data_IF_500201492488
#
_entry.id   IF_500201492488
#
_cell.length_a   1.000
_cell.length_b   1.000
_cell.length_c   1.000
_cell.angle_alpha   90.00
_cell.angle_beta   90.00
_cell.angle_gamma   90.00
#
_symmetry.space_group_name_H-M   'P 1'
#
loop_
_entity.id
_entity.type
_entity.pdbx_description
1 polymer ?
#
# COMPACT_ATOMS: atom_id res chain seq x y z
N UNK A 1 -6.32 12.11 17.15
CA UNK A 1 -5.65 12.06 16.01
C UNK A 1 -4.52 11.62 16.63
N UNK A 2 -4.17 10.17 17.78
CA UNK A 2 -3.25 10.00 18.20
C UNK A 2 -3.16 8.41 18.27
N UNK A 3 -2.29 7.83 19.00
CA UNK A 3 -2.31 6.01 18.97
C UNK A 3 -2.10 5.58 17.91
N UNK A 4 -1.17 5.80 16.46
CA UNK A 4 -1.02 4.85 16.05
C UNK A 4 0.79 4.08 16.14
N UNK A 5 1.04 5.17 17.08
CA UNK A 5 2.97 5.02 17.27
C UNK A 5 3.25 5.38 18.57
N UNK A 6 4.02 3.82 18.92
CA UNK A 6 4.33 4.38 20.78
C UNK A 6 5.15 5.72 21.03
N UNK A 7 4.79 6.25 22.10
CA UNK A 7 5.38 7.71 22.27
C UNK A 7 6.60 8.24 22.27
N UNK A 8 7.38 7.01 22.40
CA UNK A 8 8.86 7.19 21.81
C UNK A 8 9.91 6.71 20.21
N UNK A 9 8.51 6.93 19.31
CA UNK A 9 9.10 6.77 18.32
C UNK A 9 9.75 7.88 17.56
N UNK A 10 11.06 7.78 17.80
CA UNK A 10 11.77 8.37 17.03
C UNK A 10 12.25 8.36 15.42
N UNK A 11 11.59 9.15 14.71
CA UNK A 11 11.84 9.60 12.98
C UNK A 11 13.50 8.47 12.67
N UNK A 12 13.90 7.44 11.87
CA UNK A 12 15.25 6.89 11.79
C UNK A 12 15.86 8.03 10.62
N UNK A 13 16.90 8.71 11.46
CA UNK A 13 17.67 9.79 10.51
C UNK A 13 17.88 9.51 8.97
N UNK A 14 18.45 8.41 8.53
CA UNK A 14 18.63 7.48 7.52
C UNK A 14 17.16 7.19 6.14
N UNK A 15 16.27 6.36 7.47
CA UNK A 15 14.90 6.80 6.46
C UNK A 15 14.22 7.92 6.52
N UNK A 16 14.63 8.90 7.10
CA UNK A 16 13.75 10.56 7.18
C UNK A 16 14.81 11.22 5.59
N UNK A 17 15.76 10.93 5.78
CA UNK A 17 16.59 11.61 4.69
C UNK A 17 16.51 10.92 3.22
N UNK A 18 16.10 9.78 3.39
CA UNK A 18 15.96 9.38 1.90
C UNK A 18 14.38 9.89 1.33
N UNK A 19 13.84 9.68 2.33
CA UNK A 19 11.95 10.07 2.18
C UNK A 19 12.02 11.38 1.45
N UNK A 20 12.84 12.47 2.35
CA UNK A 20 12.99 14.20 2.03
C UNK A 20 13.12 13.76 0.37
N UNK A 21 14.64 13.52 0.18
CA UNK A 21 15.05 12.96 -1.17
C UNK A 21 14.13 12.22 -2.17
N UNK A 22 13.25 11.69 -1.80
CA UNK A 22 12.39 11.04 -2.45
C UNK A 22 11.27 11.75 -3.02
N UNK A 23 10.66 12.68 -2.06
CA UNK A 23 9.50 13.62 -1.76
C UNK A 23 9.24 14.38 -2.72
N UNK A 24 8.46 14.56 -3.03
CA UNK A 24 8.01 15.96 -3.63
C UNK A 24 6.90 16.55 -2.92
N UNK A 25 6.79 18.29 -2.33
CA UNK A 25 5.73 18.81 -1.59
C UNK A 25 5.49 17.65 -0.44
N UNK A 26 6.27 17.44 0.18
CA UNK A 26 5.99 16.17 1.34
C UNK A 26 4.99 15.57 0.78
N UNK A 27 4.94 15.00 -0.11
CA UNK A 27 4.16 13.74 -0.43
C UNK A 27 5.14 12.51 -1.07
N UNK A 28 4.65 11.18 -0.56
CA UNK A 28 5.78 10.65 -1.01
C UNK A 28 5.02 9.46 -1.53
N UNK A 29 5.55 8.63 -3.34
CA UNK A 29 5.02 8.00 -3.94
C UNK A 29 5.27 6.77 -2.74
N UNK A 30 3.82 5.86 -3.05
CA UNK A 30 4.04 4.29 -2.67
C UNK A 30 5.24 3.10 -3.09
N UNK A 31 5.65 3.46 -4.69
CA UNK A 31 6.42 2.80 -5.50
C UNK A 31 8.13 3.28 -4.24
N UNK A 32 8.31 4.56 -4.28
CA UNK A 32 9.05 5.16 -4.13
C UNK A 32 9.68 5.06 -1.98
N UNK A 33 8.42 4.96 -1.89
CA UNK A 33 8.45 4.77 -0.53
C UNK A 33 9.20 2.86 -0.05
N UNK A 34 8.84 1.80 -1.04
CA UNK A 34 8.87 0.40 -1.28
C UNK A 34 10.36 0.47 -1.37
N UNK A 35 10.81 1.25 -2.45
CA UNK A 35 11.87 1.49 -3.15
C UNK A 35 13.44 1.80 -1.74
N UNK A 36 12.79 2.76 -1.22
CA UNK A 36 13.50 3.31 0.04
C UNK A 36 13.70 2.48 1.01
N UNK A 37 12.94 1.62 1.26
CA UNK A 37 12.55 0.04 2.37
C UNK A 37 13.52 -0.59 1.88
N UNK A 38 13.79 -1.04 0.31
CA UNK A 38 14.37 -2.23 -0.19
C UNK A 38 15.98 -1.62 -0.14
N UNK A 39 16.49 -0.42 -0.32
CA UNK A 39 17.44 0.48 -0.75
C UNK A 39 18.07 0.31 1.09
N UNK A 40 17.70 0.64 1.94
CA UNK A 40 18.22 0.53 3.29
C UNK A 40 17.99 -1.06 3.67
N UNK A 41 17.07 -1.69 3.41
CA UNK A 41 17.35 -2.91 3.69
C UNK A 41 16.34 -2.95 5.27
N UNK A 42 15.62 -1.96 5.38
CA UNK A 42 14.19 -2.30 6.39
C UNK A 42 12.72 -2.40 5.72
N UNK A 43 12.15 -3.20 7.05
CA UNK A 43 10.46 -2.94 6.84
C UNK A 43 9.84 -2.03 5.91
N UNK A 44 9.04 -1.91 5.36
CA UNK A 44 8.18 -0.76 4.43
C UNK A 44 7.43 -0.20 5.46
N UNK A 45 6.56 -0.54 6.35
CA UNK A 45 6.15 -0.40 7.46
C UNK A 45 7.06 0.73 8.42
N UNK A 46 8.26 0.44 8.70
CA UNK A 46 9.34 1.73 9.19
C UNK A 46 9.48 2.54 8.39
N UNK A 47 9.62 2.72 7.05
CA UNK A 47 9.49 3.91 5.73
C UNK A 47 8.05 4.66 6.05
N UNK A 48 6.83 3.90 5.88
CA UNK A 48 5.72 4.85 6.46
C UNK A 48 5.70 5.45 7.47
N UNK A 49 5.67 4.52 8.32
CA UNK A 49 5.56 5.08 10.26
C UNK A 49 6.39 6.71 10.12
N UNK A 50 8.05 6.31 9.42
CA UNK A 50 8.84 7.63 9.61
C UNK A 50 7.90 8.91 8.77
N UNK A 51 7.62 8.21 7.58
CA UNK A 51 6.38 9.59 6.24
C UNK A 51 5.88 10.25 7.84
N UNK A 52 4.92 8.97 8.51
CA UNK A 52 3.61 10.07 8.71
C UNK A 52 4.34 10.64 10.12
N UNK A 53 5.08 10.38 10.65
CA UNK A 53 6.00 11.19 11.83
C UNK A 53 6.70 12.47 11.34
N UNK A 54 7.12 12.30 10.02
CA UNK A 54 7.71 14.01 9.15
C UNK A 54 7.07 14.62 8.95
N UNK A 55 5.14 14.22 9.30
CA UNK A 55 4.23 14.95 7.81
C UNK A 55 4.08 14.68 6.81
N UNK A 56 4.98 13.58 5.84
CA UNK A 56 4.99 13.41 4.44
C UNK A 56 4.01 12.61 4.04
N UNK A 57 2.89 13.14 3.37
CA UNK A 57 2.01 11.96 3.06
C UNK A 57 2.13 11.09 2.39
N UNK A 58 1.46 9.96 2.27
CA UNK A 58 1.76 9.12 1.37
C UNK A 58 0.74 9.10 -0.15
N UNK A 59 0.94 9.35 -1.19
CA UNK A 59 0.08 9.49 -2.28
C UNK A 59 0.72 8.00 -3.58
N UNK A 60 0.24 8.21 -4.86
CA UNK A 60 -0.08 7.05 -5.48
C UNK A 60 0.20 5.69 -5.07
N UNK A 61 -0.94 5.48 -4.33
CA UNK A 61 -0.79 4.14 -3.93
C UNK A 61 -0.64 2.52 -4.89
N UNK A 62 0.17 2.06 -5.07
CA UNK A 62 0.32 1.16 -6.39
C UNK A 62 -0.76 0.16 -6.54
N UNK A 63 -1.31 0.19 -5.45
CA UNK A 63 -3.07 -0.73 -5.55
C UNK A 63 -4.30 -0.06 -5.68
N UNK A 64 -3.94 1.49 -6.73
CA UNK A 64 -4.48 2.44 -6.93
C UNK A 64 -5.74 2.98 -5.61
N UNK A 65 -5.38 2.26 -4.55
CA UNK A 65 -6.65 2.91 -3.04
C UNK A 65 -6.64 4.04 -3.05
N UNK A 66 -5.80 4.84 -2.68
CA UNK A 66 -5.43 5.75 -1.81
C UNK A 66 -4.66 6.78 -2.49
N UNK A 67 -4.32 8.14 -2.54
CA UNK A 67 -3.24 9.00 -2.79
C UNK A 67 -3.17 9.71 -4.34
N UNK A 68 -4.54 9.50 -5.25
CA UNK A 68 -4.52 9.79 -6.38
C UNK A 68 -5.64 11.31 -5.90
N UNK A 69 -5.62 12.46 -7.48
CA UNK A 69 -6.32 13.36 -7.43
C UNK A 69 -6.77 13.30 -8.87
N UNK A 70 -8.28 14.22 -8.99
CA UNK A 70 -8.95 14.94 -8.00
C UNK A 70 -9.93 13.47 -7.30
N UNK A 71 -9.82 12.12 -7.85
CA UNK A 71 -10.02 11.04 -7.21
C UNK A 71 -9.37 10.49 -6.20
N UNK A 72 -10.18 10.00 -4.74
CA UNK A 72 -9.00 9.61 -3.93
C UNK A 72 -8.39 8.35 -3.97
N UNK A 73 -9.62 7.53 -4.75
CA UNK A 73 -9.32 6.35 -4.99
C UNK A 73 -9.23 6.22 -6.60
N UNK A 74 -8.33 5.44 -7.73
CA UNK A 74 -8.57 5.02 -9.27
C UNK A 74 -9.33 3.74 -9.21
N UNK A 75 -9.28 2.83 -8.16
CA UNK A 75 -9.67 1.68 -8.46
C UNK A 75 -11.21 1.41 -9.02
N UNK A 76 -11.45 0.91 -10.15
CA UNK A 76 -13.34 0.98 -10.21
C UNK A 76 -13.48 -0.67 -10.13
N UNK A 77 -14.76 -1.04 -9.95
CA UNK A 77 -15.20 -2.15 -9.85
C UNK A 77 -15.04 -3.44 -11.06
N UNK A 78 -14.48 -4.54 -11.26
CA UNK A 78 -14.56 -5.40 -12.06
C UNK A 78 -14.90 -6.57 -11.96
N UNK A 79 -15.86 -7.00 -12.54
CA UNK A 79 -16.40 -8.43 -12.37
C UNK A 79 -16.11 -9.85 -13.11
N UNK A 80 -15.93 -9.36 -14.30
CA UNK A 80 -15.00 -9.87 -15.26
C UNK A 80 -13.29 -10.35 -14.66
N UNK A 81 -13.30 -11.42 -14.07
CA UNK A 81 -12.19 -12.02 -14.07
C UNK A 81 -11.77 -13.50 -14.18
N UNK A 82 -10.76 -13.69 -14.20
CA UNK A 82 -10.30 -15.38 -14.56
C UNK A 82 -10.56 -16.36 -12.95
N UNK A 83 -11.55 -17.15 -12.96
CA UNK A 83 -12.15 -18.10 -11.97
C UNK A 83 -10.79 -18.28 -11.27
N UNK A 84 -9.63 -18.48 -11.44
CA UNK A 84 -8.84 -19.41 -10.92
C UNK A 84 -7.78 -18.01 -9.72
N UNK A 85 -8.11 -16.47 -10.86
CA UNK A 85 -7.55 -15.42 -10.02
C UNK A 85 -8.67 -14.84 -8.77
N UNK A 86 -9.91 -15.11 -8.78
CA UNK A 86 -11.20 -14.98 -7.96
C UNK A 86 -10.74 -16.19 -6.93
N UNK A 87 -10.66 -17.23 -7.16
CA UNK A 87 -10.18 -18.69 -6.31
C UNK A 87 -9.26 -18.33 -5.29
N UNK A 88 -8.05 -18.04 -6.13
CA UNK A 88 -6.86 -17.35 -5.30
C UNK A 88 -6.83 -16.46 -4.54
N UNK A 89 -7.88 -15.24 -4.76
CA UNK A 89 -8.18 -14.30 -3.85
C UNK A 89 -8.68 -14.78 -2.53
N UNK A 90 -10.23 -15.56 -3.17
CA UNK A 90 -11.01 -16.17 -1.88
C UNK A 90 -10.00 -16.99 -0.85
N UNK A 91 -9.35 -17.93 -1.12
CA UNK A 91 -8.69 -18.87 -0.55
C UNK A 91 -7.39 -18.18 0.19
N UNK A 92 -7.19 -16.90 -0.01
CA UNK A 92 -6.53 -16.08 0.94
C UNK A 92 -7.23 -15.23 1.86
N UNK A 93 -8.42 -15.11 1.71
CA UNK A 93 -9.46 -14.21 2.94
C UNK A 93 -8.93 -14.51 4.20
N UNK A 94 -8.85 -13.60 4.71
CA UNK A 94 -9.00 -13.36 6.18
C UNK A 94 -9.90 -12.75 6.38
N UNK A 95 -11.28 -13.22 7.16
CA UNK A 95 -12.00 -12.52 7.73
C UNK A 95 -13.27 -11.48 6.42
N UNK A 96 -13.27 -12.11 5.71
CA UNK A 96 -13.53 -11.12 4.05
C UNK A 96 -12.59 -10.19 3.68
N UNK A 97 -11.02 -9.91 3.90
CA UNK A 97 -10.09 -8.96 3.80
C UNK A 97 -8.87 -9.81 3.18
N UNK A 98 -8.81 -8.77 2.76
CA UNK A 98 -7.17 -9.30 1.89
C UNK A 98 -5.65 -8.30 2.08
N UNK A 99 -5.27 -8.71 2.91
CA UNK A 99 -3.73 -8.08 3.23
C UNK A 99 -3.29 -7.34 1.89
N UNK A 100 -2.76 -6.84 2.15
CA UNK A 100 -2.30 -5.91 0.73
C UNK A 100 -0.98 -6.41 -0.09
N UNK A 101 -0.01 -7.00 1.19
CA UNK A 101 1.14 -8.07 0.19
C UNK A 101 0.44 -9.06 -0.28
N UNK A 102 -0.60 -9.53 0.08
CA UNK A 102 -0.87 -10.89 -0.53
C UNK A 102 -1.43 -10.55 -1.60
N UNK A 103 -2.25 -9.61 -1.60
CA UNK A 103 -2.62 -8.89 -3.02
C UNK A 103 -1.82 -8.89 -4.02
N UNK A 104 -0.62 -8.42 -3.52
CA UNK A 104 0.89 -8.10 -4.52
C UNK A 104 1.03 -9.58 -4.86
N UNK A 105 1.24 -10.63 -4.41
CA UNK A 105 1.57 -11.70 -4.23
C UNK A 105 0.62 -12.57 -5.27
N UNK A 106 -0.40 -12.04 -4.97
CA UNK A 106 -1.86 -12.76 -6.16
C UNK A 106 -1.36 -12.16 -7.48
N UNK A 107 -1.24 -10.78 -7.42
CA UNK A 107 -0.83 -9.83 -8.64
C UNK A 107 0.28 -10.36 -9.55
N UNK A 108 1.67 -10.73 -8.91
CA UNK A 108 2.66 -11.07 -9.71
C UNK A 108 2.74 -12.85 -9.87
N UNK A 109 1.97 -13.15 -9.39
CA UNK A 109 1.51 -14.97 -9.60
C UNK A 109 0.46 -15.12 -10.44
N UNK A 110 -0.40 -14.39 -11.17
CA UNK A 110 -0.76 -14.32 -12.46
C UNK A 110 -0.48 -12.99 -13.39
N UNK A 111 0.44 -12.86 -12.97
CA UNK A 111 1.51 -11.47 -14.09
C UNK A 111 0.30 -10.78 -14.36
N UNK A 112 -0.58 -10.38 -13.27
CA UNK A 112 -1.61 -9.20 -13.55
C UNK A 112 -0.95 -7.79 -13.43
N UNK A 113 -1.77 -6.76 -13.73
CA UNK A 113 -1.27 -5.15 -12.90
C UNK A 113 -2.28 -4.92 -11.46
N UNK A 114 -1.35 -5.12 -10.36
CA UNK A 114 -1.50 -4.69 -9.10
C UNK A 114 -3.11 -3.84 -8.98
N UNK A 115 -2.91 -3.06 -9.63
CA UNK A 115 -4.45 -1.89 -9.73
C UNK A 115 -5.59 -3.04 -10.20
N UNK A 116 -5.29 -4.24 -11.02
CA UNK A 116 -6.50 -5.11 -11.63
C UNK A 116 -6.74 -6.39 -10.65
N UNK A 117 -6.07 -6.22 -9.43
CA UNK A 117 -6.19 -7.16 -8.41
C UNK A 117 -7.34 -6.41 -7.60
N UNK A 118 -6.64 -4.94 -7.01
CA UNK A 118 -7.90 -4.21 -6.56
C UNK A 118 -9.12 -3.95 -6.90
N UNK A 119 -9.23 -3.71 -9.02
CA UNK A 119 -10.45 -3.71 -8.96
C UNK A 119 -11.77 -4.72 -8.92
N UNK A 120 -10.71 -5.99 -9.04
CA UNK A 120 -11.52 -7.31 -8.52
C UNK A 120 -12.24 -7.26 -7.37
N UNK A 121 -10.88 -6.87 -6.65
CA UNK A 121 -11.79 -6.84 -5.16
C UNK A 121 -13.01 -5.87 -4.47
N UNK A 122 -12.55 -4.88 -5.19
CA UNK A 122 -14.09 -3.96 -4.94
C UNK A 122 -15.17 -4.26 -5.76
N UNK A 123 -14.84 -5.72 -7.17
CA UNK A 123 -16.05 -5.72 -7.75
C UNK A 123 -16.48 -7.12 -6.82
N UNK A 124 -15.87 -7.55 -5.99
CA UNK A 124 -16.53 -8.71 -5.29
C UNK A 124 -16.78 -8.47 -4.11
N UNK A 125 -16.64 -7.01 -3.51
CA UNK A 125 -16.88 -6.59 -2.43
C UNK A 125 -15.58 -6.79 -0.82
N UNK A 126 -14.78 -7.10 -1.57
CA UNK A 126 -13.66 -7.88 -0.83
C UNK A 126 -13.14 -6.50 -0.33
N UNK A 127 -12.29 -5.90 0.65
CA UNK A 127 -11.53 -4.76 1.38
C UNK A 127 -10.51 -5.36 1.54
N UNK A 128 -9.51 -4.58 1.10
CA UNK A 128 -8.13 -4.48 1.32
C UNK A 128 -7.71 -4.10 2.78
N UNK A 129 -6.61 -4.33 3.36
CA UNK A 129 -6.51 -4.20 4.77
C UNK A 129 -4.74 -4.16 4.48
N UNK A 130 -3.94 -3.88 6.17
CA UNK A 130 -2.89 -3.72 6.58
C UNK A 130 -1.94 -3.40 5.12
N UNK A 131 -1.90 -2.01 4.87
CA UNK A 131 -1.28 -1.33 4.01
C UNK A 131 0.15 -1.87 4.33
N UNK A 132 1.26 -2.55 3.78
CA UNK A 132 2.16 -2.20 3.91
C UNK A 132 3.66 -1.37 4.82
N UNK A 133 2.67 -0.43 4.34
CA UNK A 133 3.38 0.96 4.37
C UNK A 133 2.34 1.65 5.75
N UNK A 134 1.68 0.92 6.14
CA UNK A 134 0.82 1.35 7.66
C UNK A 134 -0.30 2.72 7.52
N UNK A 135 -0.43 2.68 6.28
CA UNK A 135 -1.39 3.98 6.03
C UNK A 135 -2.97 4.09 6.17
N UNK A 136 -3.61 2.38 6.32
CA UNK A 136 -4.97 2.24 6.82
C UNK A 136 -4.48 0.72 7.29
#
# INVERSE_FOLDING_TARGET
MADKHRPDAQPDSSIKYEILKHSLNNELSCTSAFLIAKELNVSPDKVGMTADLINCRLVKCQMGLFGYRPDKKIVKPVMTANQNLKNAMAGNLVEGKLACKIAWDIASRFNVNKITVSNICEGMDIKINECQLGAF
#
